data_IF_234118780685
#
_entry.id   IF_234118780685
#
_cell.length_a   1.000
_cell.length_b   1.000
_cell.length_c   1.000
_cell.angle_alpha   90.00
_cell.angle_beta   90.00
_cell.angle_gamma   90.00
#
_symmetry.space_group_name_H-M   'P 1'
#
loop_
_entity.id
_entity.type
_entity.pdbx_description
1 polymer ?
#
# COMPACT_ATOMS: atom_id res chain seq x y z
N UNK A 1 -7.19 -13.90 3.82
CA UNK A 1 -6.66 -12.96 2.69
C UNK A 1 -5.37 -11.75 3.83
N UNK A 2 -5.51 -10.60 4.68
CA UNK A 2 -4.51 -10.45 5.05
C UNK A 2 -3.68 -11.20 5.37
N UNK A 3 -3.47 -12.30 6.12
CA UNK A 3 -1.76 -12.82 6.70
C UNK A 3 -1.26 -13.17 5.41
N UNK A 4 -2.22 -14.00 3.96
CA UNK A 4 -1.33 -13.67 2.44
C UNK A 4 -0.39 -12.71 2.40
N UNK A 5 -0.89 -11.52 2.16
CA UNK A 5 -0.53 -10.23 1.64
C UNK A 5 0.43 -10.05 2.67
N UNK A 6 0.14 -10.04 4.20
CA UNK A 6 1.68 -9.85 4.73
C UNK A 6 2.46 -10.65 4.83
N UNK A 7 2.38 -12.11 4.74
CA UNK A 7 3.50 -12.51 4.20
C UNK A 7 4.55 -12.61 2.79
N UNK A 8 3.49 -12.38 1.62
CA UNK A 8 4.32 -12.26 0.73
C UNK A 8 4.87 -10.50 0.57
N UNK A 9 4.43 -9.49 1.44
CA UNK A 9 5.16 -8.57 1.81
C UNK A 9 6.12 -8.50 2.51
N UNK A 10 6.68 -9.62 3.47
CA UNK A 10 7.45 -10.18 4.21
C UNK A 10 8.29 -10.46 3.70
N UNK A 11 8.47 -11.44 2.00
CA UNK A 11 8.89 -12.04 1.44
C UNK A 11 9.65 -10.88 0.50
N UNK A 12 9.02 -10.11 0.12
CA UNK A 12 9.33 -8.69 -0.57
C UNK A 12 10.52 -7.88 0.07
N UNK A 13 10.03 -8.01 1.32
CA UNK A 13 10.91 -6.83 1.74
C UNK A 13 12.20 -7.91 1.98
N UNK A 14 12.27 -8.92 2.28
CA UNK A 14 13.39 -10.25 2.40
C UNK A 14 14.43 -9.98 1.42
N UNK A 15 13.76 -10.67 0.06
CA UNK A 15 13.86 -10.21 -1.48
C UNK A 15 14.66 -9.22 -1.75
N UNK A 16 14.32 -7.69 -1.22
CA UNK A 16 14.53 -6.45 -2.08
C UNK A 16 15.57 -6.35 -1.17
N UNK A 17 16.48 -7.15 0.05
CA UNK A 17 17.14 -6.48 1.17
C UNK A 17 16.93 -5.12 1.82
N UNK A 18 15.15 -5.19 1.98
CA UNK A 18 14.74 -4.04 2.77
C UNK A 18 15.35 -3.75 4.47
N UNK A 19 15.37 -4.96 4.45
CA UNK A 19 16.06 -4.97 5.46
C UNK A 19 17.38 -4.49 6.44
N UNK A 20 18.22 -4.64 5.43
CA UNK A 20 19.64 -3.51 5.31
C UNK A 20 19.32 -2.05 5.51
N UNK A 21 18.32 -1.43 4.32
CA UNK A 21 17.98 -0.46 4.62
C UNK A 21 17.11 0.31 5.47
N UNK A 22 16.66 -0.53 6.37
CA UNK A 22 16.38 -0.09 7.87
C UNK A 22 17.20 -0.04 8.98
N UNK A 23 18.31 -0.88 8.74
CA UNK A 23 19.26 -0.89 9.59
C UNK A 23 20.57 0.21 9.70
N UNK A 24 20.89 0.74 8.06
CA UNK A 24 20.94 1.60 8.00
C UNK A 24 20.46 2.93 7.82
N UNK A 25 19.34 2.89 7.96
CA UNK A 25 18.21 4.36 8.54
C UNK A 25 18.40 4.21 9.96
N UNK A 26 18.71 3.67 10.97
CA UNK A 26 18.84 3.62 12.38
C UNK A 26 19.99 4.13 12.69
N UNK A 27 21.10 3.41 12.06
CA UNK A 27 22.18 4.03 12.40
C UNK A 27 22.39 5.37 11.47
N UNK A 28 22.25 5.80 10.69
CA UNK A 28 21.88 7.27 9.93
C UNK A 28 21.20 8.38 10.72
N UNK A 29 20.49 7.65 11.33
CA UNK A 29 19.15 8.65 12.20
C UNK A 29 20.10 9.66 12.90
N UNK A 30 21.42 8.99 13.75
CA UNK A 30 21.47 9.37 14.96
C UNK A 30 22.83 10.51 14.46
N UNK A 31 22.99 10.81 13.31
CA UNK A 31 23.90 11.80 12.18
C UNK A 31 22.81 12.55 12.48
N UNK A 32 21.55 12.61 12.21
CA UNK A 32 20.20 13.68 11.96
C UNK A 32 19.64 14.30 13.13
N UNK A 33 19.79 13.21 14.21
CA UNK A 33 19.21 13.56 14.96
C UNK A 33 20.42 14.06 16.41
N UNK A 34 20.96 15.06 16.65
CA UNK A 34 21.86 14.99 17.36
C UNK A 34 21.42 14.42 18.36
N UNK A 35 21.92 13.89 19.57
CA UNK A 35 21.79 13.21 21.30
C UNK A 35 21.69 14.34 21.67
N UNK A 36 22.50 15.54 21.25
CA UNK A 36 22.85 16.51 22.29
C UNK A 36 21.49 17.89 22.18
N UNK A 37 20.59 17.70 20.99
CA UNK A 37 19.55 18.54 20.98
C UNK A 37 18.90 18.60 22.58
N UNK A 38 18.82 19.98 23.01
CA UNK A 38 17.45 19.73 23.63
C UNK A 38 16.10 19.95 23.55
N UNK A 39 15.69 19.92 22.32
CA UNK A 39 14.73 20.51 22.08
C UNK A 39 13.72 19.79 20.54
N UNK A 40 13.08 19.11 20.97
CA UNK A 40 13.13 18.48 19.60
C UNK A 40 11.75 19.30 18.76
N UNK A 41 11.59 19.85 17.53
CA UNK A 41 10.15 20.75 17.46
C UNK A 41 9.22 20.28 17.24
N UNK A 42 8.51 18.88 17.99
CA UNK A 42 7.20 18.35 17.82
C UNK A 42 5.98 19.31 17.13
N UNK A 43 6.04 20.35 16.99
CA UNK A 43 5.04 21.43 16.84
C UNK A 43 4.94 22.08 16.01
N UNK A 44 5.97 21.65 14.86
CA UNK A 44 6.39 22.58 13.69
C UNK A 44 5.04 22.81 12.58
N UNK A 45 4.04 23.91 12.40
CA UNK A 45 3.71 23.27 10.90
C UNK A 45 3.82 22.30 10.05
N UNK A 46 5.45 22.55 9.67
CA UNK A 46 5.95 21.86 8.38
C UNK A 46 6.22 20.19 8.71
N UNK A 47 6.33 20.00 10.00
CA UNK A 47 6.29 18.36 9.95
C UNK A 47 4.65 18.34 10.02
N UNK A 48 3.51 18.53 10.97
CA UNK A 48 2.39 18.10 10.65
C UNK A 48 1.26 18.41 9.28
N UNK A 49 2.01 19.22 8.20
CA UNK A 49 1.83 19.46 6.84
C UNK A 49 2.63 18.10 5.95
N UNK A 50 3.65 18.29 6.38
CA UNK A 50 4.27 17.21 5.52
C UNK A 50 3.78 15.35 5.90
N UNK A 51 3.66 15.40 7.33
CA UNK A 51 2.85 14.25 7.60
C UNK A 51 1.66 14.10 6.81
N UNK A 52 0.58 14.89 7.06
CA UNK A 52 -0.42 14.91 6.50
C UNK A 52 -0.48 14.85 4.69
N UNK A 53 0.49 14.71 3.90
CA UNK A 53 0.67 15.34 3.09
C UNK A 53 1.28 13.55 2.14
N UNK A 54 1.96 12.95 3.38
CA UNK A 54 2.78 11.76 3.11
C UNK A 54 1.53 10.50 3.30
N UNK A 55 0.47 10.80 4.26
CA UNK A 55 -0.45 9.95 4.72
C UNK A 55 -1.22 10.39 3.19
N UNK A 56 -1.51 11.22 3.08
CA UNK A 56 -2.33 11.50 1.52
C UNK A 56 -2.33 10.49 0.49
N UNK A 57 -0.66 10.54 0.33
CA UNK A 57 0.36 9.82 -0.28
C UNK A 57 -0.06 8.43 -0.29
N UNK A 58 -0.07 7.95 0.31
CA UNK A 58 0.23 6.49 0.80
C UNK A 58 -1.19 6.02 0.20
N UNK A 59 -2.54 6.52 0.94
CA UNK A 59 -3.66 6.44 0.79
C UNK A 59 -4.33 6.59 -0.53
N UNK A 60 -3.28 7.51 -1.52
CA UNK A 60 -3.36 7.16 -2.56
C UNK A 60 -3.50 6.02 -3.26
N UNK A 61 -1.57 5.80 -3.14
CA UNK A 61 -1.07 4.31 -3.93
C UNK A 61 -1.90 3.71 -3.39
N UNK A 62 -2.49 2.87 -2.34
CA UNK A 62 -3.08 1.78 -1.83
C UNK A 62 -4.81 1.92 -2.62
N UNK A 63 -4.89 2.78 -2.62
CA UNK A 63 -6.39 3.23 -3.38
C UNK A 63 -5.99 2.76 -4.72
N UNK A 64 -4.87 3.00 -5.64
CA UNK A 64 -5.06 3.07 -6.90
C UNK A 64 -4.49 1.69 -6.93
N UNK A 65 -3.88 0.73 -5.89
CA UNK A 65 -3.39 -0.72 -6.49
C UNK A 65 -4.83 -1.70 -6.13
N UNK A 66 -5.90 -0.89 -5.36
CA UNK A 66 -6.95 -1.44 -4.95
C UNK A 66 -7.69 -1.32 -6.48
N UNK A 67 -7.92 -0.40 -7.07
CA UNK A 67 -8.69 -0.02 -8.49
C UNK A 67 -8.73 -1.34 -9.09
N UNK A 68 -7.90 -1.75 -9.84
CA UNK A 68 -8.05 -2.72 -10.94
C UNK A 68 -9.34 -4.36 -10.27
N UNK A 69 -8.79 -4.40 -9.10
CA UNK A 69 -9.16 -5.80 -8.59
C UNK A 69 -10.91 -5.07 -8.42
N UNK A 70 -11.10 -4.62 -7.22
CA UNK A 70 -12.47 -3.52 -7.22
C UNK A 70 -13.04 -3.16 -8.28
N UNK A 71 -12.25 -3.03 -8.97
CA UNK A 71 -13.40 -2.03 -10.38
C UNK A 71 -13.67 -3.51 -11.40
N UNK A 72 -13.31 -4.76 -11.35
CA UNK A 72 -13.25 -5.60 -11.60
C UNK A 72 -14.43 -6.64 -11.41
N UNK A 73 -14.39 -6.64 -9.90
CA UNK A 73 -15.36 -7.41 -9.15
C UNK A 73 -16.82 -6.94 -8.83
N UNK A 74 -16.68 -5.48 -9.05
CA UNK A 74 -17.91 -4.42 -9.20
C UNK A 74 -18.53 -4.52 -10.70
N UNK A 75 -17.72 -4.83 -11.41
CA UNK A 75 -18.14 -4.80 -13.45
C UNK A 75 -19.13 -6.45 -13.44
N UNK A 76 -18.25 -7.39 -12.43
CA UNK A 76 -18.56 -8.70 -11.87
C UNK A 76 -20.41 -8.64 -11.13
N UNK A 77 -20.35 -7.67 -9.81
CA UNK A 77 -21.58 -7.52 -9.69
C UNK A 77 -23.00 -7.11 -10.50
N UNK A 78 -22.30 -5.71 -11.19
CA UNK A 78 -23.49 -5.19 -12.11
C UNK A 78 -23.79 -6.52 -12.99
N UNK A 79 -23.08 -7.28 -13.81
CA UNK A 79 -23.34 -8.40 -14.27
C UNK A 79 -24.62 -9.68 -13.88
N UNK A 80 -23.73 -10.13 -12.65
CA UNK A 80 -24.85 -11.01 -12.24
C UNK A 80 -26.10 -10.28 -11.26
N UNK A 81 -25.77 -9.25 -11.23
CA UNK A 81 -27.42 -8.41 -10.96
C UNK A 81 -28.26 -8.14 -11.95
N UNK A 82 -27.86 -7.97 -13.12
CA UNK A 82 -28.67 -7.86 -14.69
C UNK A 82 -29.09 -9.08 -15.32
N UNK A 83 -28.27 -10.38 -14.71
CA UNK A 83 -28.57 -11.87 -14.56
C UNK A 83 -29.89 -12.29 -14.09
N UNK A 84 -29.86 -11.86 -12.76
CA UNK A 84 -30.54 -11.95 -11.65
C UNK A 84 -32.54 -11.55 -12.21
N UNK A 85 -32.08 -10.78 -12.94
CA UNK A 85 -33.41 -10.02 -13.20
C UNK A 85 -34.12 -10.63 -15.03
N UNK A 86 -33.19 -10.82 -15.76
CA UNK A 86 -33.30 -11.54 -16.83
C UNK A 86 -33.53 -13.26 -16.92
N UNK A 87 -32.88 -14.43 -15.85
CA UNK A 87 -32.95 -15.34 -15.53
C UNK A 87 -33.39 -15.30 -13.89
N UNK A 88 -34.54 -15.02 -13.76
CA UNK A 88 -35.32 -15.27 -12.18
C UNK A 88 -34.81 -16.62 -11.53
N UNK A 89 -34.94 -17.47 -12.45
CA UNK A 89 -34.88 -19.52 -11.74
C UNK A 89 -33.30 -19.39 -11.30
N UNK A 90 -32.24 -18.28 -12.04
CA UNK A 90 -30.89 -18.61 -11.39
C UNK A 90 -30.54 -18.02 -10.45
N UNK A 91 -30.27 -19.58 -9.19
CA UNK A 91 -29.71 -18.81 -7.67
C UNK A 91 -28.55 -17.76 -8.21
N UNK A 92 -28.47 -16.64 -7.88
CA UNK A 92 -27.01 -15.83 -8.23
C UNK A 92 -26.37 -15.87 -6.84
N UNK A 93 -26.45 -16.55 -5.93
CA UNK A 93 -25.04 -16.15 -4.78
C UNK A 93 -24.74 -17.85 -5.22
N UNK A 94 -25.03 -18.76 -5.44
CA UNK A 94 -24.48 -20.24 -6.03
C UNK A 94 -23.47 -19.84 -7.08
N UNK A 95 -24.00 -19.15 -8.33
CA UNK A 95 -23.04 -18.94 -9.59
C UNK A 95 -22.07 -17.43 -9.21
N UNK A 96 -22.47 -16.94 -8.23
CA UNK A 96 -21.66 -15.34 -8.15
C UNK A 96 -20.79 -15.55 -7.17
N UNK A 97 -20.68 -16.35 -6.27
CA UNK A 97 -19.50 -16.81 -5.70
C UNK A 97 -18.44 -17.33 -6.54
N UNK A 98 -18.63 -18.47 -7.29
CA UNK A 98 -17.35 -18.81 -7.99
C UNK A 98 -16.36 -17.85 -8.76
N UNK A 99 -17.73 -16.82 -9.76
CA UNK A 99 -17.17 -16.08 -10.89
C UNK A 99 -16.50 -15.14 -10.02
N UNK A 100 -16.70 -14.52 -9.01
CA UNK A 100 -15.63 -13.75 -8.11
C UNK A 100 -14.97 -13.98 -7.52
N UNK A 101 -14.56 -15.12 -7.64
CA UNK A 101 -13.23 -15.74 -7.02
C UNK A 101 -12.27 -15.75 -8.51
N UNK A 102 -12.97 -16.59 -9.54
CA UNK A 102 -11.97 -16.68 -10.55
C UNK A 102 -11.66 -15.51 -11.18
N UNK A 103 -12.56 -14.59 -11.39
CA UNK A 103 -12.42 -13.39 -11.86
C UNK A 103 -11.55 -12.26 -11.04
N UNK A 104 -11.03 -12.01 -9.72
CA UNK A 104 -10.38 -11.92 -8.79
C UNK A 104 -9.48 -12.58 -9.07
N UNK A 105 -8.93 -13.70 -8.85
CA UNK A 105 -7.79 -14.13 -9.04
C UNK A 105 -7.50 -13.98 -10.36
N UNK A 106 -8.23 -14.34 -11.30
CA UNK A 106 -7.54 -13.61 -13.04
C UNK A 106 -6.80 -12.54 -12.85
N UNK A 107 -7.91 -11.22 -11.89
CA UNK A 107 -6.93 -9.91 -12.37
C UNK A 107 -5.88 -9.84 -11.31
N UNK A 108 -6.10 -10.60 -10.44
CA UNK A 108 -4.58 -10.34 -9.45
C UNK A 108 -3.66 -11.02 -10.22
N UNK A 109 -3.40 -12.17 -10.60
CA UNK A 109 -2.13 -12.56 -11.96
C UNK A 109 -2.13 -11.29 -13.11
N UNK A 110 -2.92 -11.01 -13.30
CA UNK A 110 -2.65 -9.67 -14.61
C UNK A 110 -2.35 -8.95 -14.04
N UNK A 111 -2.41 -8.18 -12.54
CA UNK A 111 -1.44 -6.60 -12.19
C UNK A 111 -0.31 -7.58 -11.28
N UNK A 112 -0.29 -8.36 -10.86
CA UNK A 112 0.80 -8.62 -10.36
C UNK A 112 1.94 -8.02 -10.51
N UNK A 113 2.18 -8.22 -12.26
CA UNK A 113 3.63 -7.68 -12.78
C UNK A 113 3.68 -6.33 -12.56
N UNK A 114 2.97 -5.71 -12.54
CA UNK A 114 2.76 -3.99 -11.93
C UNK A 114 2.91 -3.72 -10.96
N UNK A 115 2.23 -4.77 -10.10
CA UNK A 115 2.56 -4.60 -8.52
C UNK A 115 3.66 -4.11 -8.26
N UNK A 116 4.56 -5.44 -8.57
CA UNK A 116 6.01 -5.32 -8.28
C UNK A 116 6.73 -4.16 -8.57
N UNK A 117 6.70 -3.49 -8.98
CA UNK A 117 7.27 -2.00 -9.82
C UNK A 117 6.94 -0.75 -8.52
N UNK A 118 5.38 -0.75 -8.73
CA UNK A 118 4.61 -0.15 -7.61
C UNK A 118 5.09 -0.33 -6.18
N UNK A 119 5.39 -1.50 -5.66
CA UNK A 119 5.86 -1.79 -4.20
C UNK A 119 7.38 -1.19 -4.39
N UNK A 120 8.41 -1.60 -5.42
CA UNK A 120 9.69 -0.61 -5.23
C UNK A 120 9.25 0.53 -5.10
N UNK A 121 8.62 1.06 -5.79
CA UNK A 121 8.56 2.80 -5.96
C UNK A 121 7.95 3.27 -4.54
N UNK A 122 6.60 2.25 -3.29
CA UNK A 122 6.75 2.27 -2.32
C UNK A 122 7.90 2.51 -1.68
N UNK A 123 8.63 1.64 -1.44
CA UNK A 123 10.06 1.64 -0.77
C UNK A 123 10.84 2.68 -0.88
N UNK A 124 10.69 2.97 -2.04
CA UNK A 124 11.95 4.17 -2.44
C UNK A 124 11.31 5.80 -1.32
N UNK A 125 10.22 5.65 -1.80
CA UNK A 125 8.88 7.00 -1.22
C UNK A 125 8.96 6.57 0.93
N UNK A 126 8.88 5.86 1.28
CA UNK A 126 8.80 5.43 2.71
C UNK A 126 10.39 5.86 2.86
N UNK A 127 11.85 5.71 2.23
CA UNK A 127 12.92 5.89 2.96
C UNK A 127 12.86 7.24 2.73
N UNK A 128 13.03 7.69 1.62
CA UNK A 128 12.62 9.06 1.60
C UNK A 128 12.04 10.01 2.56
N UNK A 129 10.99 9.51 2.61
CA UNK A 129 9.70 10.44 4.06
C UNK A 129 10.59 10.15 5.16
N UNK A 130 11.24 8.95 5.35
CA UNK A 130 11.35 8.87 6.58
C UNK A 130 12.51 9.69 6.65
N UNK A 131 13.76 9.92 6.07
CA UNK A 131 14.78 10.57 5.89
C UNK A 131 14.31 12.18 5.63
N UNK A 132 12.97 12.90 5.50
CA UNK A 132 12.86 14.50 5.40
C UNK A 132 12.65 14.30 6.97
N UNK A 133 11.79 13.45 7.55
CA UNK A 133 11.14 13.72 8.85
C UNK A 133 11.73 13.73 9.77
N UNK A 134 13.03 13.00 9.45
CA UNK A 134 14.13 12.54 10.72
C UNK A 134 15.12 13.96 10.19
N UNK A 135 15.08 14.71 8.96
CA UNK A 135 16.05 16.50 8.91
C UNK A 135 14.81 17.53 9.34
N UNK A 136 13.64 17.35 9.55
CA UNK A 136 12.23 18.29 10.35
C UNK A 136 12.71 18.18 11.29
N UNK A 137 12.49 16.96 12.57
CA UNK A 137 13.08 16.54 13.44
C UNK A 137 14.24 16.97 13.76
N UNK A 138 15.17 16.82 13.39
CA UNK A 138 16.98 17.21 13.39
C UNK A 138 17.05 18.65 13.46
N UNK A 139 16.18 19.53 12.76
CA UNK A 139 16.10 20.77 12.85
C UNK A 139 17.30 21.24 11.65
N UNK A 140 17.73 20.67 10.69
CA UNK A 140 18.73 20.75 9.76
C UNK A 140 17.99 20.74 8.55
#
# INVERSE_FOLDING_TARGET
MGQYLYTVALLFLLSTNGHHLLLDGIFYSYQFIPIDQLFVPFGDHALIEYLAKAFSKAFMIAFQMSIPVVGSIFLVDVTLGILARTVPQLNVFVVGIPVKIIAGLAVIILVMGMMMTVVTQLFNFLLLTMRHLMQLIGGV
#
